data_IF_128443173535
#
_entry.id   IF_128443173535
#
_cell.length_a   1.000
_cell.length_b   1.000
_cell.length_c   1.000
_cell.angle_alpha   90.00
_cell.angle_beta   90.00
_cell.angle_gamma   90.00
#
_symmetry.space_group_name_H-M   'P 1'
#
loop_
_entity.id
_entity.type
_entity.pdbx_description
1 polymer ?
#
# COMPACT_ATOMS: atom_id res chain seq x y z
N UNK A 1 48.26 -10.55 53.17
CA UNK A 1 47.29 -10.19 54.26
C UNK A 1 46.39 -11.41 53.96
N UNK A 2 46.88 -12.44 54.98
CA UNK A 2 46.26 -13.58 55.17
C UNK A 2 44.69 -13.75 55.24
N UNK A 3 43.80 -14.66 54.47
CA UNK A 3 42.19 -14.61 55.39
C UNK A 3 42.24 -15.61 56.90
N UNK A 4 42.23 -14.83 56.98
CA UNK A 4 41.58 -15.71 58.43
C UNK A 4 40.81 -16.93 58.39
N UNK A 5 41.10 -18.07 58.69
CA UNK A 5 40.12 -19.02 58.87
C UNK A 5 39.04 -18.53 58.91
N UNK A 6 38.19 -19.37 58.22
CA UNK A 6 36.30 -19.67 58.51
C UNK A 6 35.67 -19.50 59.59
N UNK A 7 35.76 -19.31 60.67
CA UNK A 7 35.47 -20.09 61.96
C UNK A 7 33.60 -20.15 61.72
N UNK A 8 33.55 -21.42 62.69
CA UNK A 8 32.40 -22.17 63.06
C UNK A 8 31.20 -20.95 62.78
N UNK A 9 31.23 -19.99 63.27
CA UNK A 9 30.03 -18.71 63.48
C UNK A 9 29.43 -18.16 62.10
N UNK A 10 30.66 -17.98 61.33
CA UNK A 10 30.47 -18.09 59.79
C UNK A 10 29.69 -18.52 59.16
N UNK A 11 30.19 -19.82 59.22
CA UNK A 11 30.14 -21.06 58.51
C UNK A 11 28.10 -21.29 58.68
N UNK A 12 28.30 -20.67 59.90
CA UNK A 12 26.50 -21.02 60.51
C UNK A 12 25.55 -19.80 59.45
N UNK A 13 26.19 -18.96 59.40
CA UNK A 13 25.36 -17.71 58.61
C UNK A 13 25.71 -18.08 57.52
N UNK A 14 26.85 -18.33 56.65
CA UNK A 14 26.25 -18.82 55.16
C UNK A 14 25.48 -20.06 54.83
N UNK A 15 25.21 -20.87 55.77
CA UNK A 15 23.91 -21.97 55.96
C UNK A 15 22.97 -21.39 55.97
N UNK A 16 22.61 -20.72 57.35
CA UNK A 16 21.63 -19.88 57.46
C UNK A 16 20.98 -18.56 56.01
N UNK A 17 21.79 -18.17 55.15
CA UNK A 17 21.68 -17.70 54.27
C UNK A 17 21.78 -17.80 52.66
N UNK A 18 22.11 -19.34 52.54
CA UNK A 18 21.85 -20.22 51.67
C UNK A 18 20.30 -21.01 51.46
N UNK A 19 20.03 -20.97 52.87
CA UNK A 19 18.61 -21.43 52.92
C UNK A 19 17.26 -20.74 53.03
N UNK A 20 17.89 -19.42 53.28
CA UNK A 20 16.71 -18.60 52.96
C UNK A 20 16.94 -17.26 52.07
N UNK A 21 18.04 -17.66 51.58
CA UNK A 21 17.98 -16.24 50.39
C UNK A 21 16.92 -16.55 49.41
N UNK A 22 16.78 -17.61 48.75
CA UNK A 22 15.46 -18.20 47.58
C UNK A 22 14.36 -17.87 48.41
N UNK A 23 13.67 -17.53 49.27
CA UNK A 23 12.64 -17.27 50.54
C UNK A 23 12.49 -15.69 50.21
N UNK A 24 13.70 -15.26 51.03
CA UNK A 24 13.77 -14.09 50.32
C UNK A 24 13.88 -12.48 49.23
N UNK A 25 14.62 -13.72 48.21
CA UNK A 25 14.32 -13.37 46.74
C UNK A 25 13.01 -13.22 46.40
N UNK A 26 11.63 -14.42 46.75
CA UNK A 26 10.47 -13.98 46.35
C UNK A 26 9.82 -13.50 47.18
N UNK A 27 9.99 -13.14 48.49
CA UNK A 27 9.55 -11.98 49.27
C UNK A 27 9.42 -10.62 49.03
N UNK A 28 10.78 -10.39 48.60
CA UNK A 28 10.75 -9.05 47.67
C UNK A 28 10.49 -9.16 46.14
N UNK A 29 9.61 -10.00 45.59
CA UNK A 29 9.68 -9.86 44.16
C UNK A 29 10.97 -9.79 43.11
N UNK A 30 11.78 -10.04 44.03
CA UNK A 30 13.56 -9.78 43.17
C UNK A 30 13.63 -11.28 42.48
N UNK A 31 13.06 -11.48 41.29
CA UNK A 31 13.21 -12.61 41.00
C UNK A 31 14.59 -12.29 39.92
N UNK A 32 15.75 -12.85 40.08
CA UNK A 32 16.85 -12.90 39.07
C UNK A 32 16.82 -13.45 37.61
N UNK A 33 15.66 -14.54 37.95
CA UNK A 33 15.45 -14.94 36.14
C UNK A 33 13.71 -15.40 36.21
N UNK A 34 13.05 -15.33 35.03
CA UNK A 34 11.53 -15.03 35.24
C UNK A 34 11.22 -16.90 35.23
N UNK A 35 11.01 -17.25 36.40
CA UNK A 35 10.83 -18.58 36.82
C UNK A 35 9.92 -19.15 35.86
N UNK A 36 9.32 -19.10 34.77
CA UNK A 36 8.79 -18.89 33.75
C UNK A 36 9.54 -19.09 33.00
N UNK A 37 9.79 -19.32 32.14
CA UNK A 37 10.57 -18.52 30.37
C UNK A 37 8.80 -18.37 29.70
N UNK A 38 9.72 -17.03 29.30
CA UNK A 38 8.43 -16.00 28.62
C UNK A 38 6.98 -17.28 27.88
N UNK A 39 6.48 -17.79 28.33
CA UNK A 39 5.34 -18.80 28.46
C UNK A 39 4.63 -17.78 26.90
N UNK A 40 5.44 -18.21 25.68
CA UNK A 40 5.09 -17.79 24.45
C UNK A 40 3.41 -18.13 24.33
N UNK A 41 2.57 -17.57 24.62
CA UNK A 41 0.96 -18.39 24.75
C UNK A 41 0.76 -18.61 23.60
N UNK A 42 0.40 -19.67 23.87
CA UNK A 42 0.27 -20.82 22.32
C UNK A 42 -0.71 -20.12 21.79
N UNK A 43 -1.61 -19.45 22.22
CA UNK A 43 -3.37 -18.73 21.74
C UNK A 43 -2.84 -17.69 20.84
N UNK A 44 -2.04 -16.81 21.95
CA UNK A 44 -0.98 -15.60 21.00
C UNK A 44 -0.53 -15.99 19.59
N UNK A 45 0.30 -16.81 20.16
CA UNK A 45 0.99 -17.25 18.45
C UNK A 45 -0.05 -18.21 17.73
N UNK A 46 -1.56 -18.55 18.06
CA UNK A 46 -2.71 -19.08 17.20
C UNK A 46 -3.01 -17.77 16.36
N UNK A 47 -3.22 -17.09 16.88
CA UNK A 47 -3.99 -15.58 16.98
C UNK A 47 -2.92 -14.65 15.50
N UNK A 48 -1.71 -15.04 16.14
CA UNK A 48 -0.48 -14.25 15.20
C UNK A 48 -0.50 -14.88 13.73
N UNK A 49 -0.14 -15.79 14.01
CA UNK A 49 -0.67 -16.89 12.81
C UNK A 49 -1.54 -16.55 11.72
N UNK A 50 -2.59 -16.81 12.39
CA UNK A 50 -4.54 -16.33 11.73
C UNK A 50 -4.39 -14.68 10.95
N UNK A 51 -3.56 -13.68 11.92
CA UNK A 51 -3.31 -12.44 11.47
C UNK A 51 -2.21 -12.60 10.26
N UNK A 52 -1.61 -13.35 10.14
CA UNK A 52 -0.49 -13.19 9.12
C UNK A 52 -1.07 -13.88 8.05
N UNK A 53 -1.66 -15.18 8.03
CA UNK A 53 -2.86 -15.50 7.12
C UNK A 53 -3.90 -14.28 6.22
N UNK A 54 -4.51 -14.09 7.59
CA UNK A 54 -5.17 -12.62 6.83
C UNK A 54 -4.60 -11.75 5.93
N UNK A 55 -3.28 -11.37 6.55
CA UNK A 55 -2.36 -10.20 5.90
C UNK A 55 -2.24 -10.77 4.24
N UNK A 56 -2.27 -11.55 4.53
CA UNK A 56 -1.27 -12.46 2.95
C UNK A 56 -2.58 -12.39 1.87
N UNK A 57 -3.57 -12.90 2.64
CA UNK A 57 -4.79 -13.14 1.37
C UNK A 57 -5.47 -11.66 1.33
N UNK A 58 -4.96 -10.46 2.17
CA UNK A 58 -5.63 -9.19 1.76
C UNK A 58 -4.14 -8.47 0.77
N UNK A 59 -3.24 -8.94 0.52
CA UNK A 59 -2.12 -8.15 -0.40
C UNK A 59 -2.31 -8.96 -1.28
N UNK A 60 -2.74 -10.53 -1.31
CA UNK A 60 -3.13 -11.27 -2.71
C UNK A 60 -4.43 -10.42 -3.55
N UNK A 61 -5.18 -9.86 -2.23
CA UNK A 61 -6.59 -9.72 -3.37
C UNK A 61 -6.45 -8.16 -3.69
N UNK A 62 -5.10 -7.34 -2.81
CA UNK A 62 -4.35 -6.00 -3.52
C UNK A 62 -4.19 -6.15 -4.70
N UNK A 63 -3.05 -6.84 -4.87
CA UNK A 63 -2.26 -7.15 -6.01
C UNK A 63 -2.90 -7.62 -7.26
N UNK A 64 -4.26 -8.77 -7.08
CA UNK A 64 -5.28 -8.62 -8.02
C UNK A 64 -6.05 -7.18 -8.40
N UNK A 65 -6.19 -6.44 -7.60
CA UNK A 65 -6.91 -5.26 -7.97
C UNK A 65 -6.08 -4.62 -8.71
N UNK A 66 -4.94 -4.50 -7.89
CA UNK A 66 -3.85 -3.38 -8.93
C UNK A 66 -3.54 -3.51 -10.85
N UNK A 67 -3.62 -5.58 -10.49
CA UNK A 67 -3.60 -6.22 -11.90
C UNK A 67 -4.38 -5.42 -12.80
N UNK A 68 -5.84 -5.44 -12.17
CA UNK A 68 -7.33 -5.21 -12.78
C UNK A 68 -7.44 -3.58 -13.22
N UNK A 69 -7.06 -2.83 -12.15
CA UNK A 69 -6.79 -0.97 -12.34
C UNK A 69 -5.55 -1.03 -13.83
N UNK A 70 -4.61 -1.79 -13.84
CA UNK A 70 -3.78 -1.48 -14.67
C UNK A 70 -4.27 -1.88 -15.98
N UNK A 71 -4.94 -2.81 -16.40
CA UNK A 71 -5.57 -3.44 -17.63
C UNK A 71 -6.88 -2.18 -18.14
N UNK A 72 -7.82 -2.01 -16.95
CA UNK A 72 -8.56 -0.80 -17.02
C UNK A 72 -8.04 0.28 -17.61
N UNK A 73 -6.85 0.65 -17.08
CA UNK A 73 -6.50 2.13 -17.53
C UNK A 73 -5.54 2.16 -19.02
N UNK A 74 -5.03 0.53 -19.66
CA UNK A 74 -5.13 0.65 -20.44
C UNK A 74 -6.04 0.66 -21.85
N UNK A 75 -6.61 0.03 -21.13
CA UNK A 75 -8.32 0.13 -22.08
C UNK A 75 -8.77 1.73 -22.07
N UNK A 76 -8.47 2.31 -21.13
CA UNK A 76 -9.37 3.62 -20.91
C UNK A 76 -8.60 4.64 -22.00
N UNK A 77 -6.85 4.61 -22.03
CA UNK A 77 -6.20 4.89 -23.07
C UNK A 77 -5.76 4.78 -24.49
N UNK A 78 -6.43 3.51 -24.70
CA UNK A 78 -7.09 3.08 -25.89
C UNK A 78 -8.02 3.70 -26.29
N UNK A 79 -9.33 3.84 -25.77
CA UNK A 79 -10.05 4.24 -26.15
C UNK A 79 -9.97 5.67 -26.15
N UNK A 80 -9.65 6.62 -25.20
CA UNK A 80 -9.15 8.07 -25.57
C UNK A 80 -8.34 8.58 -27.32
N UNK A 81 -7.28 7.31 -26.91
CA UNK A 81 -6.44 7.38 -27.99
C UNK A 81 -7.25 7.06 -29.24
N UNK A 82 -8.05 6.64 -29.62
CA UNK A 82 -9.33 6.23 -30.60
C UNK A 82 -10.17 7.09 -31.12
N UNK A 83 -10.50 7.63 -29.81
CA UNK A 83 -11.65 9.18 -29.52
C UNK A 83 -10.97 10.34 -30.20
N UNK A 84 -9.84 10.38 -29.73
CA UNK A 84 -9.07 12.07 -30.29
C UNK A 84 -8.32 11.35 -32.01
N UNK A 85 -8.25 10.18 -32.24
CA UNK A 85 -7.74 9.79 -33.70
C UNK A 85 -9.72 10.68 -34.15
N UNK A 86 -10.78 9.71 -33.62
CA UNK A 86 -11.92 9.88 -34.79
C UNK A 86 -12.16 11.39 -34.76
N UNK A 87 -12.09 12.33 -33.74
CA UNK A 87 -12.61 13.92 -33.76
C UNK A 87 -11.61 14.25 -34.11
N UNK A 88 -10.22 14.08 -34.53
CA UNK A 88 -9.68 15.07 -35.67
C UNK A 88 -10.13 14.34 -36.93
N UNK A 89 -10.26 13.28 -37.60
CA UNK A 89 -11.03 13.21 -38.75
C UNK A 89 -12.45 13.61 -39.15
N UNK A 90 -12.99 14.03 -38.05
CA UNK A 90 -14.68 14.60 -38.00
C UNK A 90 -13.76 16.24 -38.28
N UNK A 91 -12.86 16.83 -37.65
CA UNK A 91 -12.67 18.27 -37.43
C UNK A 91 -11.66 18.66 -39.05
N UNK A 92 -11.29 17.48 -40.30
CA UNK A 92 -10.85 17.18 -41.37
C UNK A 92 -12.18 17.44 -42.26
N UNK A 93 -13.26 16.70 -42.01
CA UNK A 93 -14.23 16.67 -42.62
C UNK A 93 -15.04 17.89 -42.57
N UNK A 94 -15.47 18.46 -41.63
CA UNK A 94 -15.96 19.43 -41.14
C UNK A 94 -15.19 20.52 -41.93
N UNK A 95 -13.68 21.05 -41.66
CA UNK A 95 -13.02 22.00 -42.57
C UNK A 95 -13.15 21.65 -44.24
N UNK A 96 -13.12 20.66 -44.28
CA UNK A 96 -13.60 20.77 -46.10
C UNK A 96 -14.83 21.04 -46.42
N UNK A 97 -15.74 20.38 -45.79
CA UNK A 97 -17.04 20.65 -45.71
C UNK A 97 -17.40 22.17 -46.12
N UNK A 98 -16.76 23.21 -44.81
CA UNK A 98 -17.10 24.11 -44.78
C UNK A 98 -16.11 25.15 -46.23
N UNK A 99 -15.10 24.75 -46.33
CA UNK A 99 -14.49 25.51 -47.67
C UNK A 99 -15.07 25.29 -49.05
N UNK A 100 -16.29 23.95 -49.03
CA UNK A 100 -16.69 23.52 -50.20
C UNK A 100 -18.36 24.71 -50.38
N UNK A 101 -18.15 23.91 -48.86
CA UNK A 101 -20.00 25.36 -48.91
C UNK A 101 -19.42 26.71 -49.07
N UNK A 102 -18.38 27.33 -48.59
CA UNK A 102 -17.77 28.84 -48.95
C UNK A 102 -18.00 29.11 -50.23
N UNK A 103 -17.30 28.30 -50.94
CA UNK A 103 -16.82 28.34 -52.30
C UNK A 103 -17.96 28.16 -53.41
N UNK A 104 -18.77 27.27 -52.90
CA UNK A 104 -20.23 27.41 -53.60
C UNK A 104 -21.04 28.07 -53.80
N UNK A 105 -21.14 28.86 -52.29
CA UNK A 105 -22.22 30.28 -52.15
C UNK A 105 -21.38 31.54 -52.63
N UNK A 106 -19.80 31.33 -52.81
CA UNK A 106 -18.86 32.61 -53.40
C UNK A 106 -19.43 32.44 -54.71
N UNK A 107 -19.28 31.32 -55.45
CA UNK A 107 -19.51 31.38 -56.62
C UNK A 107 -21.35 31.71 -57.30
N UNK A 108 -22.26 31.34 -56.43
CA UNK A 108 -23.83 31.09 -56.61
C UNK A 108 -23.61 33.04 -56.87
N UNK A 109 -23.64 33.92 -55.43
CA UNK A 109 -23.47 34.97 -55.24
C UNK A 109 -22.76 35.81 -56.44
N UNK A 110 -21.51 35.80 -56.59
CA UNK A 110 -20.70 36.31 -57.67
C UNK A 110 -21.40 36.25 -59.13
N UNK A 111 -22.14 34.77 -59.15
CA UNK A 111 -23.13 34.83 -60.42
C UNK A 111 -23.98 35.86 -60.37
N UNK A 112 -24.89 35.88 -59.81
CA UNK A 112 -25.88 36.58 -59.48
C UNK A 112 -25.60 38.00 -59.66
N UNK A 113 -24.74 38.59 -59.00
CA UNK A 113 -24.04 40.05 -59.28
C UNK A 113 -23.70 40.07 -60.96
N UNK A 114 -23.02 39.67 -61.39
CA UNK A 114 -22.20 39.38 -62.84
C UNK A 114 -23.82 39.67 -63.72
N UNK A 115 -24.83 38.89 -63.41
CA UNK A 115 -26.07 38.86 -63.91
C UNK A 115 -26.81 40.43 -64.24
N UNK A 116 -26.69 41.00 -62.82
CA UNK A 116 -27.44 42.21 -61.85
C UNK A 116 -26.39 43.55 -62.74
N UNK A 117 -24.99 43.50 -63.32
CA UNK A 117 -24.42 44.33 -63.95
C UNK A 117 -24.43 44.22 -65.35
N UNK A 118 -24.81 42.96 -66.03
CA UNK A 118 -25.03 42.91 -67.38
C UNK A 118 -26.63 43.34 -67.83
N UNK A 119 -27.17 43.62 -67.26
CA UNK A 119 -28.81 44.42 -67.35
C UNK A 119 -28.67 45.87 -67.10
#
# INVERSE_FOLDING_TARGET
MGAEPVNEEQMVIVEYIKEHFVAWLNERNILPFPQNPPTIDTQLLERMVRVEETLKRQNDKFDHQNEKFDLQNDKFDMLISRMDQRFSEIDRRLNRQSLYHLATFSAIVGSAVAIILKN
#
